data_IF_753269384648
#
_entry.id   IF_753269384648
#
_cell.length_a   1.000
_cell.length_b   1.000
_cell.length_c   1.000
_cell.angle_alpha   90.00
_cell.angle_beta   90.00
_cell.angle_gamma   90.00
#
_symmetry.space_group_name_H-M   'P 1'
#
loop_
_entity.id
_entity.type
_entity.pdbx_description
1 polymer ?
#
# COMPACT_ATOMS: atom_id res chain seq x y z
N UNK A 1 14.16 5.15 -15.80
CA UNK A 1 14.98 3.81 -15.75
C UNK A 1 14.92 2.94 -13.99
N UNK A 2 15.56 4.05 -13.34
CA UNK A 2 15.27 3.60 -12.09
C UNK A 2 13.80 2.75 -11.49
N UNK A 3 13.41 3.12 -11.88
CA UNK A 3 11.55 3.13 -11.36
C UNK A 3 11.20 1.78 -12.22
N UNK A 4 11.36 1.71 -13.35
CA UNK A 4 10.94 0.50 -13.98
C UNK A 4 11.65 -0.48 -13.84
N UNK A 5 13.12 -0.60 -13.15
CA UNK A 5 13.83 -1.50 -13.32
C UNK A 5 13.72 -2.10 -11.98
N UNK A 6 13.66 -1.46 -10.78
CA UNK A 6 12.43 -1.40 -9.69
C UNK A 6 11.34 -2.38 -9.49
N UNK A 7 10.48 -1.46 -10.54
CA UNK A 7 9.59 -2.35 -10.52
C UNK A 7 9.47 -3.40 -11.68
N UNK A 8 10.51 -3.98 -12.37
CA UNK A 8 10.62 -5.51 -13.06
C UNK A 8 11.02 -6.36 -11.84
N UNK A 9 12.09 -5.81 -10.61
CA UNK A 9 12.57 -6.64 -10.07
C UNK A 9 10.98 -7.01 -8.56
N UNK A 10 10.50 -5.99 -8.13
CA UNK A 10 9.51 -6.22 -7.08
C UNK A 10 8.33 -7.15 -7.52
N UNK A 11 7.63 -7.13 -8.82
CA UNK A 11 6.67 -7.85 -9.20
C UNK A 11 7.13 -9.45 -9.34
N UNK A 12 8.55 -9.25 -9.73
CA UNK A 12 9.12 -10.63 -9.29
C UNK A 12 8.80 -11.14 -8.15
N UNK A 13 9.30 -10.26 -7.35
CA UNK A 13 9.60 -10.69 -5.65
C UNK A 13 8.25 -11.24 -5.20
N UNK A 14 7.05 -10.39 -5.19
CA UNK A 14 5.29 -10.84 -4.95
C UNK A 14 5.44 -12.32 -4.86
N UNK A 15 5.03 -13.17 -5.68
CA UNK A 15 4.98 -14.22 -6.23
C UNK A 15 6.37 -15.17 -5.34
N UNK A 16 7.08 -15.01 -4.99
CA UNK A 16 8.36 -15.92 -4.07
C UNK A 16 7.91 -15.69 -3.40
N UNK A 17 7.52 -14.38 -2.29
CA UNK A 17 7.06 -14.27 -0.97
C UNK A 17 5.19 -14.98 -0.39
N UNK A 18 4.49 -14.62 -1.70
CA UNK A 18 3.62 -15.96 -1.63
C UNK A 18 3.56 -17.07 -1.33
N UNK A 19 5.21 -17.84 -2.55
CA UNK A 19 5.07 -19.24 -2.51
C UNK A 19 5.45 -19.05 -0.92
N UNK A 20 6.15 -18.59 -0.42
CA UNK A 20 7.36 -18.80 0.78
C UNK A 20 5.97 -18.88 2.08
N UNK A 21 4.57 -17.84 2.06
CA UNK A 21 4.11 -18.36 2.59
C UNK A 21 4.25 -16.40 3.88
N UNK A 22 5.02 -15.92 3.48
CA UNK A 22 5.26 -14.85 3.91
C UNK A 22 4.83 -13.10 3.72
N UNK A 23 3.49 -13.30 4.58
CA UNK A 23 2.56 -12.15 4.29
C UNK A 23 2.98 -10.60 4.17
N UNK A 24 4.21 -10.69 5.46
CA UNK A 24 4.85 -9.08 5.85
C UNK A 24 5.95 -8.94 4.90
N UNK A 25 6.07 -9.73 3.94
CA UNK A 25 6.88 -9.43 2.54
C UNK A 25 6.52 -9.26 1.33
N UNK A 26 5.51 -10.31 1.62
CA UNK A 26 4.10 -9.80 0.55
C UNK A 26 3.74 -8.32 0.13
N UNK A 27 2.94 -8.07 1.22
CA UNK A 27 2.79 -6.57 1.73
C UNK A 27 3.78 -5.97 1.31
N UNK A 28 5.12 -5.91 1.66
CA UNK A 28 6.16 -5.02 1.42
C UNK A 28 6.61 -4.69 -0.02
N UNK A 29 6.45 -5.59 -0.75
CA UNK A 29 6.77 -5.95 -1.97
C UNK A 29 5.72 -5.18 -3.18
N UNK A 30 4.46 -6.24 -2.75
CA UNK A 30 3.11 -5.00 -3.54
C UNK A 30 3.24 -3.52 -3.20
N UNK A 31 3.66 -2.63 -1.80
CA UNK A 31 4.05 -1.58 -1.61
C UNK A 31 5.12 -1.27 -2.55
N UNK A 32 6.19 -1.74 -2.62
CA UNK A 32 7.02 -1.18 -3.53
C UNK A 32 6.72 -1.17 -4.96
N UNK A 33 5.83 -2.25 -5.52
CA UNK A 33 5.07 -2.11 -6.76
C UNK A 33 4.11 -1.18 -7.02
N UNK A 34 3.65 -0.51 -5.69
CA UNK A 34 2.43 0.46 -5.89
C UNK A 34 3.34 2.00 -5.69
N UNK A 35 4.80 2.00 -5.36
CA UNK A 35 5.65 3.17 -5.09
C UNK A 35 6.05 2.90 -6.49
N UNK A 36 6.83 2.23 -6.63
CA UNK A 36 7.51 2.11 -8.49
C UNK A 36 6.43 2.81 -9.50
N UNK A 37 5.19 2.11 -9.38
CA UNK A 37 4.41 2.87 -10.73
C UNK A 37 4.08 4.59 -10.40
N UNK A 38 3.84 4.58 -9.18
CA UNK A 38 3.52 5.59 -8.56
C UNK A 38 4.20 7.07 -9.36
N UNK A 39 5.37 6.85 -8.53
CA UNK A 39 6.72 7.67 -9.35
C UNK A 39 6.78 7.36 -11.18
N UNK A 40 6.17 6.51 -11.57
CA UNK A 40 6.05 6.07 -13.20
C UNK A 40 4.51 7.23 -13.77
N UNK A 41 3.86 7.43 -12.85
CA UNK A 41 2.48 8.31 -12.91
C UNK A 41 1.75 7.48 -13.36
N UNK A 42 1.81 5.99 -13.56
CA UNK A 42 1.13 4.58 -13.29
C UNK A 42 0.15 4.73 -12.76
N UNK A 43 -0.97 5.39 -12.27
CA UNK A 43 -2.10 5.79 -11.29
C UNK A 43 -3.38 4.45 -10.93
N UNK A 44 -3.63 4.24 -12.03
CA UNK A 44 -4.20 2.81 -12.01
C UNK A 44 -3.77 1.44 -11.08
N UNK A 45 -2.47 1.61 -11.91
CA UNK A 45 -1.61 -0.06 -11.37
C UNK A 45 -0.92 0.29 -10.28
N UNK A 46 -0.87 1.58 -9.84
CA UNK A 46 -0.23 1.77 -8.79
C UNK A 46 -1.16 1.79 -7.32
N UNK A 47 -2.56 2.16 -7.30
CA UNK A 47 -3.66 2.07 -6.72
C UNK A 47 -3.93 0.32 -6.69
N UNK A 48 -3.84 -0.13 -7.57
CA UNK A 48 -4.14 -2.25 -7.17
C UNK A 48 -3.07 -2.23 -6.73
N UNK A 49 -1.82 -2.20 -6.73
CA UNK A 49 -0.38 -2.56 -6.13
C UNK A 49 -0.81 -2.35 -4.46
N UNK A 50 -1.41 -0.93 -4.57
CA UNK A 50 -1.38 -0.59 -2.84
C UNK A 50 -2.92 -1.17 -2.23
N UNK A 51 -3.75 -1.38 -3.21
CA UNK A 51 -4.56 -2.17 -2.42
C UNK A 51 -4.34 -3.74 -2.42
N UNK A 52 -3.59 -4.60 -3.43
CA UNK A 52 -3.09 -6.00 -2.96
C UNK A 52 -2.01 -5.75 -1.45
N UNK A 53 -1.33 -4.64 -1.29
CA UNK A 53 -0.82 -4.86 -0.03
C UNK A 53 -1.57 -4.91 1.10
N UNK A 54 -2.85 -3.72 0.71
CA UNK A 54 -3.72 -3.96 1.91
C UNK A 54 -4.89 -4.71 2.31
N UNK A 55 -4.83 -5.79 1.02
CA UNK A 55 -4.98 -6.63 1.34
C UNK A 55 -4.63 -8.28 2.02
N UNK A 56 -3.49 -8.30 1.44
CA UNK A 56 -2.22 -9.04 2.41
C UNK A 56 -1.95 -8.34 3.43
N UNK A 57 -2.07 -7.43 4.63
CA UNK A 57 -2.71 -6.82 5.40
C UNK A 57 -2.96 -7.12 6.23
N UNK A 58 -4.34 -7.91 5.92
CA UNK A 58 -5.30 -8.21 6.62
C UNK A 58 -5.09 -9.16 7.24
N UNK A 59 -4.15 -10.09 6.93
CA UNK A 59 -3.85 -11.56 7.29
C UNK A 59 -2.51 -11.76 8.56
N UNK A 60 -2.31 -10.35 8.46
CA UNK A 60 -1.04 -9.82 9.26
C UNK A 60 -1.82 -9.76 10.95
N UNK A 61 -0.85 -9.89 11.95
CA UNK A 61 -1.26 -9.42 13.67
C UNK A 61 -1.56 -7.93 13.67
N UNK A 62 -2.57 -7.83 14.40
CA UNK A 62 -2.95 -6.28 14.85
C UNK A 62 -1.76 -5.40 14.80
N UNK A 63 -0.91 -5.90 15.92
CA UNK A 63 0.43 -5.35 16.41
C UNK A 63 1.62 -4.86 15.13
N UNK A 64 1.52 -5.98 14.16
CA UNK A 64 2.33 -5.78 13.20
C UNK A 64 1.82 -4.36 11.74
N UNK A 65 0.29 -4.83 11.71
CA UNK A 65 0.26 -4.28 10.96
C UNK A 65 0.22 -2.61 11.47
N UNK A 66 0.13 -1.90 12.41
CA UNK A 66 0.23 -0.51 12.69
C UNK A 66 1.82 -0.19 12.98
N UNK A 67 2.54 -1.49 13.11
CA UNK A 67 4.09 -0.31 12.92
C UNK A 67 4.74 -1.34 11.42
N UNK A 68 4.17 -1.33 10.73
CA UNK A 68 4.77 -1.68 8.93
C UNK A 68 4.31 -0.38 8.26
N UNK A 69 4.19 -0.37 7.43
CA UNK A 69 4.28 0.39 6.09
C UNK A 69 2.87 0.47 5.41
N UNK A 70 2.15 -0.18 6.30
CA UNK A 70 0.29 0.02 5.98
C UNK A 70 -0.23 1.07 6.14
N UNK A 71 0.35 1.95 6.94
CA UNK A 71 -0.01 3.80 7.40
C UNK A 71 0.00 4.46 6.16
N UNK A 72 1.23 4.18 5.20
CA UNK A 72 1.60 4.98 3.88
C UNK A 72 0.91 3.99 2.70
N UNK A 73 0.79 2.71 2.39
CA UNK A 73 -0.20 2.61 1.89
C UNK A 73 -1.36 3.05 1.72
N UNK A 74 -2.49 3.21 2.90
CA UNK A 74 -3.49 3.18 3.14
C UNK A 74 -3.57 5.22 2.68
N UNK A 75 -2.33 5.73 2.85
CA UNK A 75 -2.54 6.99 2.51
C UNK A 75 -2.07 7.59 1.21
N UNK A 76 -1.76 6.63 0.54
CA UNK A 76 -0.76 6.69 -1.06
C UNK A 76 -2.56 6.21 -1.60
N UNK A 77 -3.56 5.10 -1.14
CA UNK A 77 -4.58 5.15 -1.81
C UNK A 77 -5.64 6.11 -2.01
N UNK A 78 -5.82 6.60 -0.63
CA UNK A 78 -6.32 7.61 -0.38
C UNK A 78 -5.97 8.97 -1.44
N UNK A 79 -4.93 9.11 -1.69
CA UNK A 79 -4.47 10.14 -2.52
C UNK A 79 -4.43 10.25 -3.59
N UNK A 80 -4.08 8.81 -3.66
CA UNK A 80 -4.51 8.18 -5.73
C UNK A 80 -6.18 8.22 -6.00
N UNK A 81 -6.76 7.56 -4.95
CA UNK A 81 -8.01 7.76 -5.11
C UNK A 81 -8.78 9.24 -5.60
N UNK A 82 -8.65 10.19 -4.77
CA UNK A 82 -9.05 11.69 -4.74
C UNK A 82 -8.43 12.38 -5.62
N UNK A 83 -7.32 12.61 -5.90
CA UNK A 83 -6.34 13.12 -6.89
C UNK A 83 -6.44 12.94 -8.47
N UNK A 84 -6.06 11.74 -8.70
CA UNK A 84 -5.61 11.15 -9.95
C UNK A 84 -6.77 10.39 -10.36
N UNK A 85 -7.87 9.24 -9.72
CA UNK A 85 -8.73 8.55 -10.16
C UNK A 85 -10.28 9.08 -10.61
N UNK A 86 -10.71 10.42 -10.18
CA UNK A 86 -11.58 10.58 -10.05
C UNK A 86 -12.67 10.69 -8.94
N UNK A 87 -12.28 10.19 -7.82
CA UNK A 87 -12.99 9.97 -6.72
C UNK A 87 -13.83 9.03 -6.88
N UNK A 88 -14.31 7.70 -6.94
CA UNK A 88 -15.70 7.15 -6.49
C UNK A 88 -16.21 6.92 -4.97
N UNK A 89 -17.06 7.53 -4.43
CA UNK A 89 -16.97 7.87 -3.25
C UNK A 89 -17.54 6.61 -2.08
N UNK A 90 -17.69 5.53 -3.13
CA UNK A 90 -17.83 4.28 -1.52
C UNK A 90 -16.23 3.99 -1.17
N UNK A 91 -15.17 4.05 -2.07
CA UNK A 91 -14.01 3.34 -1.81
C UNK A 91 -13.07 4.33 -0.81
N UNK A 92 -13.14 5.63 -0.69
CA UNK A 92 -12.99 6.18 0.40
C UNK A 92 -13.19 6.09 1.49
N UNK A 93 -14.44 5.65 1.81
CA UNK A 93 -14.61 5.48 3.24
C UNK A 93 -14.31 4.15 3.36
N UNK A 94 -13.92 3.58 2.71
CA UNK A 94 -13.63 1.63 2.88
C UNK A 94 -12.15 1.75 3.46
N UNK A 95 -11.47 2.28 2.83
CA UNK A 95 -9.96 2.81 3.28
C UNK A 95 -9.91 3.35 4.34
N UNK A 96 -10.54 4.23 4.93
CA UNK A 96 -10.68 5.05 6.32
C UNK A 96 -11.00 4.49 7.19
N UNK A 97 -12.26 3.45 7.17
CA UNK A 97 -12.29 2.57 8.59
C UNK A 97 -11.65 1.46 8.48
N UNK A 98 -11.02 0.82 7.44
CA UNK A 98 -9.89 -0.42 7.47
C UNK A 98 -8.94 0.03 8.33
N UNK A 99 -8.51 1.34 7.86
CA UNK A 99 -7.40 2.01 8.39
C UNK A 99 -7.43 2.55 9.63
N UNK A 100 -8.83 3.17 10.13
CA UNK A 100 -8.69 3.11 11.44
C UNK A 100 -9.21 1.73 12.33
N UNK A 101 -9.51 0.91 11.67
CA UNK A 101 -9.37 -0.23 12.58
C UNK A 101 -8.30 -1.13 12.73
N UNK A 102 -7.43 -1.04 11.77
CA UNK A 102 -5.89 -1.80 11.99
C UNK A 102 -5.17 -1.36 12.59
N UNK A 103 -4.78 0.23 12.54
CA UNK A 103 -3.75 1.24 12.64
C UNK A 103 -4.09 1.79 13.91
N UNK A 104 -5.61 2.48 13.84
CA UNK A 104 -5.95 3.40 14.95
C UNK A 104 -6.66 4.29 14.44
N UNK A 105 -7.41 5.42 15.13
CA UNK A 105 -7.92 6.44 14.60
C UNK A 105 -6.84 7.54 14.04
N UNK A 106 -5.70 7.75 14.80
CA UNK A 106 -4.73 8.56 14.74
C UNK A 106 -3.40 8.13 13.50
N UNK A 107 -4.03 7.01 12.78
CA UNK A 107 -2.51 6.42 11.82
C UNK A 107 -2.38 7.70 10.89
N UNK A 108 -3.19 8.52 10.58
CA UNK A 108 -2.96 9.65 9.45
C UNK A 108 -1.65 10.54 10.18
N UNK A 109 -1.93 10.69 11.38
CA UNK A 109 -0.89 11.85 12.23
C UNK A 109 0.17 11.44 12.04
N UNK A 110 0.68 10.09 12.23
CA UNK A 110 2.14 9.22 12.46
C UNK A 110 2.75 9.19 11.26
N UNK A 111 1.99 9.67 9.63
CA UNK A 111 2.97 9.72 8.78
C UNK A 111 3.46 10.85 8.44
N UNK A 112 3.46 12.07 9.19
CA UNK A 112 4.40 13.25 9.54
C UNK A 112 5.52 13.61 10.42
N UNK A 113 5.97 11.99 10.30
CA UNK A 113 7.14 11.89 11.20
C UNK A 113 8.13 11.29 10.88
N UNK A 114 8.09 10.61 9.33
CA UNK A 114 9.27 10.55 8.40
C UNK A 114 8.71 10.67 6.93
N UNK A 115 9.83 11.70 6.59
CA UNK A 115 9.71 12.21 4.82
C UNK A 115 10.81 10.77 4.62
N UNK A 116 9.86 10.78 2.90
CA UNK A 116 10.15 9.59 2.08
C UNK A 116 11.72 10.17 1.55
#
# INVERSE_FOLDING_TARGET
KKYEDALRIYTQVVPMTETGKEPFKTMEAWRMVGYCNEQLKKWPEAYEAYREAMNVAAVLPPEVRAQSTLPYTGAALLRIHDDELGGKPRQKPEIEEKMTAWVGPDWQKNLSKNPA
#
